data_IF_318425120039
#
_entry.id   IF_318425120039
#
_cell.length_a   1.000
_cell.length_b   1.000
_cell.length_c   1.000
_cell.angle_alpha   90.00
_cell.angle_beta   90.00
_cell.angle_gamma   90.00
#
_symmetry.space_group_name_H-M   'P 1'
#
loop_
_entity.id
_entity.type
_entity.pdbx_description
1 polymer ?
#
# COMPACT_ATOMS: atom_id res chain seq x y z
N UNK A 1 16.54 -31.18 11.80
CA UNK A 1 14.93 -30.52 11.36
C UNK A 1 15.32 -28.82 11.44
N UNK A 2 15.43 -28.45 9.81
CA UNK A 2 14.91 -26.74 10.41
C UNK A 2 13.23 -26.10 10.34
N UNK A 3 13.57 -25.66 11.71
CA UNK A 3 11.77 -25.03 11.89
C UNK A 3 11.59 -24.15 10.78
N UNK A 4 11.26 -23.80 9.67
CA UNK A 4 10.58 -23.51 9.29
C UNK A 4 9.42 -22.87 9.97
N UNK A 5 9.96 -21.67 10.96
CA UNK A 5 8.98 -21.05 11.77
C UNK A 5 8.33 -19.55 10.39
N UNK A 6 7.15 -19.63 10.39
CA UNK A 6 6.37 -18.73 9.73
C UNK A 6 6.96 -17.43 10.24
N UNK A 7 8.02 -16.39 9.71
CA UNK A 7 8.20 -14.88 9.51
C UNK A 7 7.43 -14.18 9.78
N UNK A 8 6.89 -13.77 10.47
CA UNK A 8 5.58 -12.78 10.76
C UNK A 8 6.05 -11.43 10.18
N UNK A 9 5.23 -11.14 9.36
CA UNK A 9 5.31 -10.19 8.27
C UNK A 9 5.24 -8.95 9.54
N UNK A 10 6.58 -8.31 8.76
CA UNK A 10 7.16 -6.79 9.86
C UNK A 10 5.22 -5.49 9.77
N UNK A 11 5.65 -5.36 11.29
CA UNK A 11 4.11 -4.50 11.84
C UNK A 11 4.20 -2.98 10.96
N UNK A 12 5.75 -2.36 10.62
CA UNK A 12 5.73 -1.89 9.75
C UNK A 12 4.85 -1.85 8.45
N UNK A 13 4.69 -2.98 7.87
CA UNK A 13 4.26 -3.76 6.63
C UNK A 13 3.32 -3.38 6.43
N UNK A 14 2.36 -4.26 7.59
CA UNK A 14 1.02 -4.30 7.56
C UNK A 14 0.40 -3.47 7.40
N UNK A 15 1.00 -2.00 8.32
CA UNK A 15 0.41 -0.75 8.52
C UNK A 15 0.12 -0.25 6.87
N UNK A 16 1.26 -0.02 6.24
CA UNK A 16 1.56 0.30 5.15
C UNK A 16 0.72 -0.23 4.27
N UNK A 17 0.82 -1.60 4.00
CA UNK A 17 -0.31 -2.34 3.17
C UNK A 17 -1.45 -1.73 3.51
N UNK A 18 -2.33 -1.44 5.15
CA UNK A 18 -3.80 -0.81 5.51
C UNK A 18 -4.02 -0.21 4.63
N UNK A 19 -3.18 1.23 4.97
CA UNK A 19 -2.96 2.36 4.80
C UNK A 19 -3.07 2.70 2.88
N UNK A 20 -2.07 1.81 2.62
CA UNK A 20 -2.11 2.18 0.77
C UNK A 20 -3.41 1.13 0.46
N UNK A 21 -4.26 0.73 0.59
CA UNK A 21 -5.32 -0.45 0.37
C UNK A 21 -6.42 0.40 0.71
N UNK A 22 -6.42 1.26 1.93
CA UNK A 22 -7.54 2.68 2.42
C UNK A 22 -7.30 3.66 1.12
N UNK A 23 -6.35 4.14 0.93
CA UNK A 23 -6.29 4.90 -0.25
C UNK A 23 -7.16 4.71 -2.21
N UNK A 24 -6.68 3.19 -1.96
CA UNK A 24 -7.27 2.32 -3.28
C UNK A 24 -8.62 2.69 -3.20
N UNK A 25 -9.12 2.58 -1.83
CA UNK A 25 -10.40 2.28 -1.45
C UNK A 25 -11.54 4.16 -1.75
N UNK A 26 -10.84 4.62 -1.20
CA UNK A 26 -10.99 5.92 -1.43
C UNK A 26 -11.33 6.41 -3.21
N UNK A 27 -9.78 6.02 -3.32
CA UNK A 27 -10.04 6.64 -5.20
C UNK A 27 -10.95 5.98 -5.66
N UNK A 28 -11.90 4.75 -5.59
CA UNK A 28 -12.62 4.25 -6.26
C UNK A 28 -13.81 4.66 -5.72
N UNK A 29 -14.11 4.94 -4.75
CA UNK A 29 -15.32 5.76 -3.76
C UNK A 29 -15.09 6.80 -4.58
N UNK A 30 -14.61 8.31 -4.93
CA UNK A 30 -14.74 9.37 -5.49
C UNK A 30 -14.80 9.13 -7.49
N UNK A 31 -13.79 8.04 -7.93
CA UNK A 31 -14.73 7.48 -8.89
C UNK A 31 -16.10 7.47 -9.24
N UNK A 32 -16.52 6.75 -8.28
CA UNK A 32 -18.08 6.09 -8.23
C UNK A 32 -18.84 7.31 -8.51
N UNK A 33 -18.49 8.56 -7.51
CA UNK A 33 -19.86 9.17 -6.76
C UNK A 33 -19.05 10.58 -7.81
N UNK A 34 -18.05 10.44 -9.25
CA UNK A 34 -17.63 11.25 -9.81
C UNK A 34 -16.78 12.66 -9.57
N UNK A 35 -16.24 12.66 -8.60
CA UNK A 35 -15.17 13.94 -7.88
C UNK A 35 -13.82 13.62 -8.01
N UNK A 36 -13.92 13.77 -9.81
CA UNK A 36 -12.87 13.93 -10.48
C UNK A 36 -11.58 14.86 -9.98
N UNK A 37 -12.47 16.14 -9.20
CA UNK A 37 -11.29 17.47 -8.97
C UNK A 37 -10.08 16.69 -7.47
N UNK A 38 -10.71 15.84 -6.78
CA UNK A 38 -10.13 14.70 -5.41
C UNK A 38 -9.13 13.86 -6.01
N UNK A 39 -9.54 13.05 -7.24
CA UNK A 39 -8.88 12.05 -7.44
C UNK A 39 -7.63 12.24 -7.79
N UNK A 40 -6.65 13.06 -8.69
CA UNK A 40 -5.26 12.79 -8.54
C UNK A 40 -4.55 13.08 -7.68
N UNK A 41 -5.08 13.77 -6.09
CA UNK A 41 -4.32 13.94 -5.13
C UNK A 41 -4.81 12.40 -4.87
N UNK A 42 -5.62 11.80 -4.12
CA UNK A 42 -5.38 10.41 -4.09
C UNK A 42 -4.75 9.24 -4.47
N UNK A 43 -4.28 9.18 -5.96
CA UNK A 43 -3.91 8.48 -7.04
C UNK A 43 -1.64 8.81 -6.68
N UNK A 44 -1.90 10.27 -6.60
CA UNK A 44 -0.63 10.51 -6.11
C UNK A 44 -0.09 9.58 -4.82
N UNK A 45 -0.98 9.72 -3.54
CA UNK A 45 -0.68 9.33 -2.33
C UNK A 45 -0.74 8.07 -2.47
N UNK A 46 -1.09 7.10 -3.45
CA UNK A 46 -1.16 5.88 -3.38
C UNK A 46 0.15 5.40 -4.13
N UNK A 47 0.39 6.45 -5.22
CA UNK A 47 1.83 5.70 -6.12
C UNK A 47 3.05 5.88 -5.17
N UNK A 48 2.38 6.91 -3.93
CA UNK A 48 3.40 6.83 -3.34
C UNK A 48 4.11 5.92 -1.85
N UNK A 49 2.48 5.87 -1.51
CA UNK A 49 2.57 4.77 -0.65
C UNK A 49 3.03 2.86 -1.57
N UNK A 50 2.63 2.83 -2.44
CA UNK A 50 2.91 1.84 -3.22
C UNK A 50 4.65 1.59 -3.36
N UNK A 51 5.27 3.07 -3.37
CA UNK A 51 6.72 3.02 -3.88
C UNK A 51 7.65 2.81 -2.51
N UNK A 52 6.83 2.98 -1.40
CA UNK A 52 7.46 3.23 0.00
C UNK A 52 7.85 1.52 0.39
N UNK A 53 6.30 1.03 -0.46
CA UNK A 53 6.04 -0.31 -0.11
C UNK A 53 6.99 -1.55 -0.62
N UNK A 54 7.31 -1.01 -2.13
CA UNK A 54 7.58 -1.82 -3.10
C UNK A 54 9.55 -1.50 -2.74
N UNK A 55 10.14 -0.40 -2.43
CA UNK A 55 11.31 0.01 -2.17
C UNK A 55 11.85 -0.42 -0.69
N UNK A 56 11.25 0.05 0.45
CA UNK A 56 11.67 -1.15 2.07
C UNK A 56 11.57 -2.36 2.40
N UNK A 57 10.51 -3.36 1.13
CA UNK A 57 10.06 -4.40 1.48
C UNK A 57 10.03 -5.46 0.43
N UNK A 58 10.35 -4.91 -0.88
CA UNK A 58 10.75 -5.90 -1.84
C UNK A 58 11.80 -5.78 -2.70
N UNK A 59 12.60 -5.12 -2.74
CA UNK A 59 13.85 -4.69 -2.94
C UNK A 59 14.72 -5.03 -2.53
N UNK A 60 15.12 -5.73 -1.09
CA UNK A 60 15.66 -6.33 -0.56
C UNK A 60 15.62 -8.01 -0.85
N UNK A 61 15.58 -8.67 -1.36
CA UNK A 61 15.70 -10.33 -1.92
C UNK A 61 17.01 -10.90 -2.43
N UNK A 62 17.78 -9.83 -2.38
CA UNK A 62 19.46 -10.03 -3.00
C UNK A 62 20.43 -10.25 -1.59
#
# INVERSE_FOLDING_TARGET
MENNEPTTMPDELVERLKTTKNRAEIALLLIEINRMDLIYTVIEDLAYGVQIITDKFCVNSR
#
